data_IF_792425045695
#
_entry.id   IF_792425045695
#
_cell.length_a   1.000
_cell.length_b   1.000
_cell.length_c   1.000
_cell.angle_alpha   90.00
_cell.angle_beta   90.00
_cell.angle_gamma   90.00
#
_symmetry.space_group_name_H-M   'P 1'
#
loop_
_entity.id
_entity.type
_entity.pdbx_description
1 polymer ?
#
# COMPACT_ATOMS: atom_id res chain seq x y z
N UNK A 1 13.03 21.38 -0.54
CA UNK A 1 11.60 20.41 -1.97
C UNK A 1 12.08 19.59 -2.91
N UNK A 2 13.02 20.69 -3.85
CA UNK A 2 13.28 20.24 -5.26
C UNK A 2 14.07 19.24 -5.49
N UNK A 3 15.13 19.39 -4.56
CA UNK A 3 16.40 18.12 -4.17
C UNK A 3 15.78 16.75 -4.56
N UNK A 4 15.12 16.59 -3.48
CA UNK A 4 14.26 15.62 -2.36
C UNK A 4 13.60 14.90 -3.74
N UNK A 5 12.74 15.53 -3.88
CA UNK A 5 11.79 15.03 -5.24
C UNK A 5 12.77 14.61 -6.39
N UNK A 6 13.50 15.54 -6.58
CA UNK A 6 14.41 15.00 -8.02
C UNK A 6 14.97 13.63 -8.09
N UNK A 7 15.53 13.69 -6.25
CA UNK A 7 16.39 12.57 -5.95
C UNK A 7 15.72 11.17 -5.87
N UNK A 8 14.15 11.06 -5.69
CA UNK A 8 13.22 10.34 -5.39
C UNK A 8 12.69 10.20 -6.78
N UNK A 9 12.61 10.50 -7.99
CA UNK A 9 12.68 10.30 -9.17
C UNK A 9 13.86 9.63 -9.95
N UNK A 10 14.99 10.09 -9.85
CA UNK A 10 15.83 9.69 -10.18
C UNK A 10 16.05 7.69 -9.39
N UNK A 11 16.21 8.02 -8.69
CA UNK A 11 16.08 7.14 -7.87
C UNK A 11 14.99 5.45 -8.48
N UNK A 12 13.72 6.17 -8.37
CA UNK A 12 12.72 5.42 -9.54
C UNK A 12 13.20 4.64 -10.75
N UNK A 13 13.75 5.88 -11.28
CA UNK A 13 14.22 5.35 -12.67
C UNK A 13 15.24 4.14 -12.47
N UNK A 14 15.58 4.68 -11.57
CA UNK A 14 17.45 3.35 -11.58
C UNK A 14 17.03 2.14 -10.94
N UNK A 15 15.88 2.22 -10.18
CA UNK A 15 15.53 0.69 -9.42
C UNK A 15 14.40 0.88 -9.98
N UNK A 16 13.69 0.11 -11.15
CA UNK A 16 12.23 -0.08 -11.53
C UNK A 16 11.64 -1.28 -11.31
N UNK A 17 12.48 -1.87 -10.79
CA UNK A 17 11.56 -3.31 -10.30
C UNK A 17 11.03 -2.92 -8.79
N UNK A 18 11.80 -2.20 -7.81
CA UNK A 18 11.30 -1.56 -6.41
C UNK A 18 10.68 -0.64 -6.83
N UNK A 19 10.82 0.45 -7.53
CA UNK A 19 9.36 1.18 -7.80
C UNK A 19 8.16 0.18 -7.68
N UNK A 20 8.07 -0.58 -8.90
CA UNK A 20 6.65 -1.37 -8.77
C UNK A 20 6.20 -1.98 -7.61
N UNK A 21 7.42 -2.61 -7.20
CA UNK A 21 6.99 -3.52 -5.64
C UNK A 21 6.35 -2.24 -4.63
N UNK A 22 6.90 -1.06 -4.91
CA UNK A 22 6.68 0.25 -3.97
C UNK A 22 5.28 0.36 -4.39
N UNK A 23 4.78 0.37 -5.16
CA UNK A 23 3.36 1.17 -5.88
C UNK A 23 2.39 0.06 -5.89
N UNK A 24 2.84 -1.45 -6.37
CA UNK A 24 1.32 -2.30 -5.81
C UNK A 24 1.45 -2.47 -4.48
N UNK A 25 2.53 -2.22 -3.51
CA UNK A 25 2.29 -2.60 -2.17
C UNK A 25 1.89 -1.65 -1.41
N UNK A 26 1.79 -0.18 -1.86
CA UNK A 26 0.97 0.98 -1.78
C UNK A 26 -0.41 0.62 -2.58
N UNK A 27 -0.42 0.40 -3.29
CA UNK A 27 -2.01 0.33 -3.89
C UNK A 27 -3.29 -0.34 -3.11
N UNK A 28 -2.39 -2.26 -2.43
CA UNK A 28 -2.86 -2.80 -1.79
C UNK A 28 -3.01 -2.48 -0.65
N UNK A 29 -2.32 -1.79 0.15
CA UNK A 29 -1.66 -1.64 1.71
C UNK A 29 -3.31 -0.31 1.37
N UNK A 30 -3.12 0.84 0.65
CA UNK A 30 -4.33 2.13 0.67
C UNK A 30 -5.44 1.62 0.40
N UNK A 31 -5.99 0.72 -0.33
CA UNK A 31 -6.84 -0.19 -0.69
C UNK A 31 -7.95 -0.46 0.61
N UNK A 32 -6.81 -1.34 1.32
CA UNK A 32 -7.35 -2.22 2.14
C UNK A 32 -7.46 -1.70 3.70
N UNK A 33 -7.01 -0.80 3.78
CA UNK A 33 -6.76 0.55 5.05
C UNK A 33 -8.10 1.11 4.97
N UNK A 34 -8.23 2.03 3.55
CA UNK A 34 -9.40 2.99 3.53
C UNK A 34 -10.74 1.86 3.29
N UNK A 35 -10.76 0.67 2.80
CA UNK A 35 -12.01 0.48 2.88
C UNK A 35 -12.22 -0.66 4.64
N UNK A 36 -10.96 -0.46 5.32
CA UNK A 36 -11.75 -1.16 6.73
C UNK A 36 -11.90 0.06 7.37
N UNK A 37 -11.25 1.25 7.48
CA UNK A 37 -11.57 2.09 7.63
C UNK A 37 -13.12 3.32 7.64
N UNK A 38 -13.69 2.95 5.69
CA UNK A 38 -14.63 2.62 6.05
C UNK A 38 -15.77 1.93 6.73
N UNK A 39 -15.65 0.84 6.10
CA UNK A 39 -16.52 -0.16 6.69
C UNK A 39 -16.22 -0.74 8.75
N UNK A 40 -15.44 -0.07 9.41
CA UNK A 40 -15.65 -0.58 10.57
C UNK A 40 -15.61 0.96 11.02
N UNK A 41 -14.85 1.72 10.84
CA UNK A 41 -15.06 3.31 11.42
C UNK A 41 -15.91 4.28 10.94
N UNK A 42 -15.83 4.30 10.09
CA UNK A 42 -16.98 5.81 9.41
C UNK A 42 -18.77 5.36 9.30
N UNK A 43 -18.74 3.88 8.55
CA UNK A 43 -20.16 4.12 8.26
C UNK A 43 -20.84 3.36 9.49
N UNK A 44 -20.16 2.49 10.45
CA UNK A 44 -21.72 1.76 11.60
C UNK A 44 -21.17 3.10 12.46
N UNK A 45 -22.62 2.75 12.96
CA UNK A 45 -22.95 3.12 14.59
C UNK A 45 -22.02 2.93 15.20
N UNK A 46 -21.85 3.85 16.26
CA UNK A 46 -20.91 3.91 17.38
C UNK A 46 -20.72 2.55 18.22
N UNK A 47 -21.36 1.81 18.34
CA UNK A 47 -21.64 0.52 19.31
C UNK A 47 -20.94 -0.34 18.51
N UNK A 48 -21.02 -0.32 17.15
CA UNK A 48 -20.62 -1.60 16.07
C UNK A 48 -19.41 -1.20 15.33
N UNK A 49 -18.34 -0.28 16.13
CA UNK A 49 -17.46 0.24 15.47
C UNK A 49 -16.15 -0.95 15.90
N UNK A 50 -15.30 -1.20 14.92
CA UNK A 50 -14.20 -2.02 14.81
C UNK A 50 -13.07 -0.97 14.75
N UNK A 51 -11.76 -1.99 15.48
CA UNK A 51 -10.69 -1.87 15.24
C UNK A 51 -9.91 -2.00 14.01
N UNK A 52 -9.10 -1.29 13.15
CA UNK A 52 -8.66 -1.88 11.88
C UNK A 52 -7.57 -2.86 12.22
N UNK A 53 -7.66 -4.06 11.31
CA UNK A 53 -7.17 -5.27 11.44
C UNK A 53 -5.64 -4.85 10.71
N UNK A 54 -4.45 -4.33 11.24
CA UNK A 54 -2.93 -3.78 10.77
C UNK A 54 -2.12 -5.69 10.55
N UNK A 55 -2.81 -6.43 10.90
CA UNK A 55 -1.86 -7.88 10.51
C UNK A 55 -2.83 -8.44 9.05
N UNK A 56 -3.73 -8.34 8.98
CA UNK A 56 -4.07 -8.28 7.47
C UNK A 56 -3.86 -7.73 6.34
N UNK A 57 -3.73 -6.27 6.17
CA UNK A 57 -3.12 -4.67 6.12
C UNK A 57 -1.37 -5.42 6.12
N UNK A 58 -1.13 -6.05 6.80
CA UNK A 58 0.69 -6.55 6.70
C UNK A 58 0.67 -7.52 5.47
N UNK A 59 -0.05 -8.76 5.11
CA UNK A 59 -0.12 -9.69 4.58
C UNK A 59 -0.33 -8.81 3.37
N UNK A 60 -1.17 -7.65 2.79
CA UNK A 60 -1.86 -7.12 1.95
C UNK A 60 -0.45 -5.93 1.32
N UNK A 61 0.59 -6.02 2.02
CA UNK A 61 1.83 -5.04 1.62
C UNK A 61 2.68 -6.49 1.15
N UNK A 62 3.12 -7.46 1.95
CA UNK A 62 3.69 -8.80 1.49
C UNK A 62 3.50 -8.65 0.52
N UNK A 63 1.62 -9.10 0.01
CA UNK A 63 1.41 -9.59 -1.63
C UNK A 63 1.70 -8.59 -2.57
N UNK A 64 1.53 -7.70 -2.12
CA UNK A 64 1.52 -6.36 -3.29
C UNK A 64 2.90 -5.52 -3.49
N UNK A 65 3.74 -6.09 -2.52
CA UNK A 65 4.90 -5.67 -2.85
C UNK A 65 5.90 -7.40 -3.48
N UNK A 66 5.74 -8.51 -2.82
CA UNK A 66 6.93 -8.98 -2.72
C UNK A 66 6.18 -10.17 -3.91
N UNK A 67 4.71 -10.44 -4.02
CA UNK A 67 4.11 -11.27 -4.64
C UNK A 67 3.88 -10.95 -6.35
N UNK A 68 3.05 -9.84 -6.37
CA UNK A 68 2.18 -9.48 -7.68
C UNK A 68 3.06 -8.33 -7.80
N UNK A 69 4.37 -7.70 -7.54
CA UNK A 69 4.99 -6.94 -8.56
C UNK A 69 5.96 -7.80 -9.06
N UNK A 70 6.42 -8.99 -8.44
CA UNK A 70 7.58 -9.37 -9.09
C UNK A 70 7.03 -10.42 -10.36
N UNK A 71 5.86 -10.49 -10.19
CA UNK A 71 4.77 -12.09 -11.34
C UNK A 71 4.43 -11.01 -12.35
N UNK A 72 4.50 -9.75 -12.40
CA UNK A 72 4.21 -9.17 -13.51
C UNK A 72 5.42 -8.10 -14.06
N UNK A 73 6.60 -8.61 -13.99
CA UNK A 73 7.77 -8.48 -14.43
C UNK A 73 8.12 -9.62 -15.19
N UNK A 74 7.85 -10.53 -15.12
CA UNK A 74 8.40 -11.93 -15.84
C UNK A 74 7.35 -12.62 -16.63
#
# INVERSE_FOLDING_TARGET
MSRLISGVRSAFRRYPFVTNSAIYGGLYVGAEYSQQYLSKRWLPPAAEQEDIDYATIGRYAVMGTAAYAPSLYF
#
